data_IF_048907605815
#
_entry.id   IF_048907605815
#
_cell.length_a   1.000
_cell.length_b   1.000
_cell.length_c   1.000
_cell.angle_alpha   90.00
_cell.angle_beta   90.00
_cell.angle_gamma   90.00
#
_symmetry.space_group_name_H-M   'P 1'
#
loop_
_entity.id
_entity.type
_entity.pdbx_description
1 polymer ?
#
# COMPACT_ATOMS: atom_id res chain seq x y z
N UNK A 1 -2.17 -10.05 -25.87
CA UNK A 1 -1.99 -9.99 -24.43
C UNK A 1 -1.36 -8.93 -24.08
N UNK A 2 -1.72 -8.37 -22.75
CA UNK A 2 -1.74 -7.08 -21.66
C UNK A 2 0.03 -6.70 -22.32
N UNK A 3 0.92 -5.63 -22.64
CA UNK A 3 2.00 -5.07 -22.18
C UNK A 3 2.95 -5.42 -21.58
N UNK A 4 2.01 -5.03 -19.99
CA UNK A 4 2.68 -5.17 -18.55
C UNK A 4 2.32 -7.10 -18.31
N UNK A 5 1.48 -7.89 -18.76
CA UNK A 5 1.11 -9.50 -18.99
C UNK A 5 2.70 -10.21 -19.16
N UNK A 6 3.15 -9.63 -20.42
CA UNK A 6 4.23 -10.03 -21.06
C UNK A 6 5.56 -9.73 -20.49
N UNK A 7 5.59 -8.82 -19.70
CA UNK A 7 6.89 -8.59 -18.63
C UNK A 7 7.06 -9.62 -17.90
N UNK A 8 8.25 -10.62 -17.36
CA UNK A 8 8.34 -11.11 -16.62
C UNK A 8 8.52 -11.22 -15.26
N UNK A 9 7.89 -10.98 -14.70
CA UNK A 9 8.87 -10.76 -12.38
C UNK A 9 9.87 -11.17 -11.85
N UNK A 10 10.69 -10.66 -12.19
CA UNK A 10 12.33 -11.18 -11.52
C UNK A 10 12.10 -11.25 -9.92
N UNK A 11 12.62 -12.78 -9.50
CA UNK A 11 12.47 -12.88 -8.12
C UNK A 11 14.38 -12.66 -7.54
N UNK A 12 14.39 -11.70 -6.83
CA UNK A 12 15.66 -11.62 -6.67
C UNK A 12 16.12 -12.74 -5.34
N UNK A 13 17.37 -12.49 -5.19
CA UNK A 13 18.17 -13.58 -4.44
C UNK A 13 17.41 -13.36 -2.87
N UNK A 14 17.07 -14.31 -2.22
CA UNK A 14 16.46 -14.23 -0.65
C UNK A 14 15.65 -14.21 -0.80
N UNK A 15 14.60 -14.45 -1.84
CA UNK A 15 12.66 -14.01 -1.66
C UNK A 15 12.56 -15.77 -2.23
N UNK A 16 12.06 -16.36 -1.38
CA UNK A 16 11.17 -17.75 -1.65
C UNK A 16 9.68 -17.39 -2.49
N UNK A 17 9.25 -18.25 -3.43
CA UNK A 17 8.11 -18.36 -4.35
C UNK A 17 7.48 -19.49 -4.29
N UNK A 18 7.00 -20.19 -4.20
CA UNK A 18 6.24 -21.39 -3.81
C UNK A 18 4.52 -21.30 -5.00
N UNK A 19 4.44 -21.85 -5.26
CA UNK A 19 2.88 -22.25 -5.98
C UNK A 19 2.77 -23.55 -5.60
N UNK A 20 1.53 -23.42 -4.89
CA UNK A 20 0.69 -24.88 -4.68
C UNK A 20 -0.55 -24.71 -4.23
N UNK A 21 -1.68 -25.55 -4.91
CA UNK A 21 -2.66 -25.45 -4.89
C UNK A 21 -3.63 -24.46 -4.61
N UNK A 22 -3.22 -23.92 -6.18
CA UNK A 22 -3.79 -22.40 -6.33
C UNK A 22 -3.44 -20.97 -5.27
N UNK A 23 -2.32 -21.17 -4.70
CA UNK A 23 -1.93 -20.09 -3.95
C UNK A 23 -0.36 -19.83 -4.15
N UNK A 24 -0.12 -18.51 -4.13
CA UNK A 24 0.73 -18.07 -5.20
C UNK A 24 1.49 -17.84 -3.32
N UNK A 25 1.89 -18.68 -2.68
CA UNK A 25 3.20 -17.86 -1.25
C UNK A 25 4.51 -16.84 -2.22
N UNK A 26 4.72 -15.87 -1.54
CA UNK A 26 6.11 -15.04 -1.40
C UNK A 26 6.62 -14.77 0.00
N UNK A 27 7.82 -15.45 0.30
CA UNK A 27 8.19 -14.95 1.57
C UNK A 27 9.74 -14.69 1.50
N UNK A 28 10.16 -13.54 2.18
CA UNK A 28 11.61 -12.70 1.95
C UNK A 28 12.09 -12.31 3.52
N UNK A 29 12.74 -11.60 3.42
CA UNK A 29 13.07 -10.50 4.65
C UNK A 29 12.35 -9.54 5.45
N UNK A 30 11.10 -9.44 4.73
CA UNK A 30 9.75 -8.64 5.50
C UNK A 30 8.80 -9.39 5.80
N UNK A 31 8.59 -10.77 5.40
CA UNK A 31 7.93 -11.59 5.81
C UNK A 31 6.98 -12.32 4.88
N UNK A 32 6.04 -12.99 4.93
CA UNK A 32 5.34 -14.06 3.65
C UNK A 32 3.75 -13.26 3.86
N UNK A 33 4.21 -12.66 2.26
CA UNK A 33 2.82 -13.01 1.54
C UNK A 33 2.23 -14.06 0.76
N UNK A 34 0.64 -14.23 0.64
CA UNK A 34 -0.36 -14.89 0.08
C UNK A 34 -1.07 -14.48 -0.54
N UNK A 35 -1.54 -14.96 -1.76
CA UNK A 35 -2.19 -14.33 -2.70
C UNK A 35 -2.81 -15.74 -3.52
N UNK A 36 -4.13 -15.90 -3.92
CA UNK A 36 -4.63 -16.97 -4.83
C UNK A 36 -4.81 -16.81 -6.09
N UNK A 37 -4.30 -17.49 -6.79
CA UNK A 37 -4.25 -17.63 -8.31
C UNK A 37 -5.24 -18.15 -8.78
N UNK A 38 -5.73 -16.67 -9.77
CA UNK A 38 -7.01 -17.15 -11.17
C UNK A 38 -7.00 -17.80 -11.50
N UNK A 39 -7.93 -18.64 -11.64
CA UNK A 39 -8.22 -19.92 -13.09
C UNK A 39 -7.86 -19.41 -13.91
N UNK A 40 -7.95 -18.30 -14.47
CA UNK A 40 -7.38 -17.14 -16.06
C UNK A 40 -6.53 -17.23 -16.19
N UNK A 41 -5.28 -17.85 -15.13
CA UNK A 41 -4.24 -16.81 -15.28
C UNK A 41 -3.08 -18.55 -14.99
N UNK A 42 -2.39 -18.80 -16.26
CA UNK A 42 -1.48 -20.12 -15.90
C UNK A 42 0.25 -19.13 -15.53
N UNK A 43 0.61 -19.58 -14.26
CA UNK A 43 1.99 -18.88 -13.44
C UNK A 43 2.82 -19.58 -13.77
N UNK A 44 4.15 -19.83 -14.38
CA UNK A 44 4.98 -20.76 -14.68
C UNK A 44 6.53 -19.93 -13.91
N UNK A 45 7.13 -20.51 -13.37
CA UNK A 45 8.13 -20.37 -12.38
C UNK A 45 9.97 -20.95 -13.20
N UNK A 46 10.38 -20.04 -13.74
CA UNK A 46 11.93 -20.71 -15.11
C UNK A 46 12.64 -19.54 -14.15
N UNK A 47 14.03 -20.53 -13.79
CA UNK A 47 15.13 -19.57 -13.31
C UNK A 47 15.07 -18.70 -12.66
N UNK A 48 14.88 -18.29 -11.54
CA UNK A 48 14.57 -17.34 -10.75
C UNK A 48 13.12 -16.09 -11.46
N UNK A 49 12.63 -16.14 -13.01
CA UNK A 49 11.56 -15.50 -12.89
C UNK A 49 10.14 -15.93 -13.43
N UNK A 50 9.53 -15.35 -12.61
CA UNK A 50 8.05 -15.71 -13.22
C UNK A 50 7.08 -15.00 -14.02
N UNK A 51 6.65 -16.15 -14.95
CA UNK A 51 6.05 -15.31 -16.03
C UNK A 51 4.31 -15.25 -16.08
N UNK A 52 3.58 -15.32 -16.15
CA UNK A 52 1.73 -14.96 -16.19
C UNK A 52 1.24 -15.11 -17.62
N UNK A 53 0.94 -16.33 -18.03
CA UNK A 53 0.17 -16.21 -19.38
C UNK A 53 -1.38 -16.80 -19.19
N UNK A 54 -2.20 -16.05 -19.98
CA UNK A 54 -3.94 -15.90 -19.59
C UNK A 54 -4.34 -17.53 -20.22
N UNK A 55 -5.12 -17.81 -19.35
CA UNK A 55 -5.36 -19.79 -19.34
C UNK A 55 -6.38 -19.87 -20.94
N UNK A 56 -6.60 -18.57 -21.61
CA UNK A 56 -7.50 -18.82 -22.63
C UNK A 56 -7.50 -17.14 -23.27
N UNK A 57 -7.73 -17.22 -24.33
CA UNK A 57 -7.89 -15.51 -25.50
C UNK A 57 -8.74 -14.78 -24.95
N UNK A 58 -9.71 -15.01 -24.29
CA UNK A 58 -10.89 -14.00 -23.45
C UNK A 58 -9.99 -12.84 -23.04
N UNK A 59 -10.98 -11.72 -23.49
CA UNK A 59 -10.68 -10.48 -22.80
C UNK A 59 -9.79 -10.45 -21.25
N UNK A 60 -11.14 -10.89 -20.34
CA UNK A 60 -10.70 -10.96 -19.09
C UNK A 60 -9.60 -11.81 -18.58
N UNK A 61 -8.98 -13.21 -19.22
CA UNK A 61 -7.80 -13.66 -18.95
C UNK A 61 -6.92 -12.88 -19.24
N UNK A 62 -6.75 -11.93 -20.29
CA UNK A 62 -6.10 -10.92 -20.79
C UNK A 62 -5.66 -9.79 -19.85
N UNK A 63 -6.69 -9.20 -19.35
CA UNK A 63 -6.83 -8.00 -18.06
C UNK A 63 -6.04 -9.19 -17.20
N UNK A 64 -6.59 -10.07 -16.64
CA UNK A 64 -6.43 -11.29 -15.28
C UNK A 64 -4.27 -11.02 -15.16
N UNK A 65 -3.88 -11.75 -16.44
CA UNK A 65 -2.87 -11.70 -16.62
C UNK A 65 -1.95 -10.31 -16.53
N UNK A 66 -2.66 -9.63 -16.61
CA UNK A 66 -1.94 -8.08 -16.27
C UNK A 66 -1.63 -8.02 -15.00
N UNK A 67 -3.32 -7.65 -13.93
CA UNK A 67 -3.28 -7.76 -12.86
C UNK A 67 -2.34 -9.11 -11.82
N UNK A 68 -2.84 -10.12 -11.74
CA UNK A 68 -1.90 -11.58 -11.26
C UNK A 68 -0.48 -10.95 -11.41
N UNK A 69 -0.17 -10.51 -13.16
CA UNK A 69 1.98 -10.27 -12.10
C UNK A 69 2.09 -9.15 -12.01
N UNK A 70 0.86 -7.88 -11.38
CA UNK A 70 0.90 -6.76 -10.98
C UNK A 70 1.11 -6.87 -9.59
N UNK A 71 0.46 -7.80 -8.86
CA UNK A 71 -0.26 -8.23 -7.77
C UNK A 71 1.25 -8.69 -7.13
N UNK A 72 1.46 -10.14 -7.31
CA UNK A 72 3.08 -11.02 -7.00
C UNK A 72 3.89 -9.81 -7.00
N UNK A 73 4.49 -9.06 -8.43
CA UNK A 73 5.28 -8.01 -8.52
C UNK A 73 5.60 -7.28 -7.02
N UNK A 74 3.92 -6.34 -6.75
CA UNK A 74 4.15 -5.74 -5.31
C UNK A 74 4.61 -6.74 -4.27
N UNK A 75 3.47 -8.27 -4.35
CA UNK A 75 4.36 -8.79 -2.95
C UNK A 75 6.22 -9.53 -3.24
N UNK A 76 6.82 -9.39 -4.42
CA UNK A 76 7.92 -9.66 -4.46
C UNK A 76 8.83 -8.41 -3.75
N UNK A 77 8.33 -7.09 -4.27
CA UNK A 77 9.24 -5.89 -3.93
C UNK A 77 8.40 -5.68 -2.12
N UNK A 78 7.42 -5.82 -1.84
CA UNK A 78 7.26 -5.63 -0.43
C UNK A 78 7.54 -6.71 0.58
N UNK A 79 8.27 -7.99 0.12
CA UNK A 79 9.02 -8.82 1.33
C UNK A 79 10.51 -8.26 1.28
N UNK A 80 10.90 -7.74 0.24
CA UNK A 80 12.30 -7.21 0.25
C UNK A 80 12.66 -5.89 0.64
N UNK A 81 11.89 -4.70 -0.36
CA UNK A 81 11.89 -3.42 0.47
C UNK A 81 11.03 -2.73 1.19
N UNK A 82 9.91 -3.51 1.34
CA UNK A 82 8.91 -2.71 2.06
C UNK A 82 8.23 -1.85 1.26
N UNK A 83 7.03 -1.19 1.76
CA UNK A 83 6.32 -0.07 0.96
C UNK A 83 6.23 1.05 2.43
N UNK A 84 6.16 2.26 2.09
CA UNK A 84 6.08 3.36 3.09
C UNK A 84 4.99 3.97 2.09
N UNK A 85 4.35 4.92 3.52
CA UNK A 85 3.35 5.90 3.08
C UNK A 85 3.51 7.18 3.99
N UNK A 86 4.16 8.34 3.41
CA UNK A 86 3.75 9.37 4.42
C UNK A 86 2.79 10.42 4.62
N UNK A 87 2.39 10.77 5.52
CA UNK A 87 1.38 11.84 5.93
C UNK A 87 1.54 12.68 6.82
N UNK A 88 1.40 14.19 6.37
CA UNK A 88 1.49 15.23 6.48
C UNK A 88 0.04 15.70 7.67
N UNK A 89 0.01 15.94 8.90
CA UNK A 89 -0.65 16.85 9.62
C UNK A 89 -0.48 18.44 9.22
N UNK A 90 -1.81 19.39 9.02
CA UNK A 90 -1.67 20.14 8.96
C UNK A 90 -2.48 21.58 9.80
N UNK A 91 -1.99 22.47 10.78
CA UNK A 91 -3.16 23.10 11.60
C UNK A 91 -2.83 23.16 12.68
N UNK A 92 -3.14 24.19 13.65
CA UNK A 92 -2.33 24.35 14.63
C UNK A 92 -3.09 23.96 15.98
N UNK A 93 -2.16 23.17 16.44
CA UNK A 93 -2.24 22.33 17.58
C UNK A 93 -2.50 20.61 17.31
N UNK A 94 -2.05 20.21 15.88
CA UNK A 94 -2.58 18.98 14.69
C UNK A 94 -1.36 18.45 15.64
N UNK A 95 -1.23 16.67 16.35
CA UNK A 95 -0.16 16.52 17.05
C UNK A 95 -0.61 14.94 16.00
N UNK A 96 0.46 13.83 16.24
CA UNK A 96 0.40 12.73 15.95
C UNK A 96 1.44 11.85 16.81
N UNK A 97 0.94 11.10 17.68
CA UNK A 97 1.82 10.06 18.44
C UNK A 97 1.81 8.85 18.01
N UNK A 98 2.99 7.91 18.21
CA UNK A 98 3.23 6.33 17.74
C UNK A 98 3.47 6.11 18.95
N UNK A 99 2.63 4.57 19.46
CA UNK A 99 2.74 4.04 20.63
C UNK A 99 2.99 2.50 20.75
N UNK A 100 3.74 2.20 19.97
CA UNK A 100 3.75 0.99 19.20
C UNK A 100 3.22 0.18 18.14
N UNK A 101 1.53 -0.48 18.53
CA UNK A 101 0.66 -1.08 17.65
C UNK A 101 -0.45 0.23 17.69
N UNK A 102 -0.38 1.29 18.11
CA UNK A 102 -1.49 2.28 18.45
C UNK A 102 -1.52 3.97 17.68
N UNK A 103 -1.48 4.30 17.11
CA UNK A 103 -1.79 5.81 16.90
C UNK A 103 -2.39 6.73 17.14
N UNK A 104 -1.82 7.37 18.26
CA UNK A 104 -3.00 8.88 18.70
C UNK A 104 -3.16 9.80 18.21
N UNK A 105 -3.80 10.43 17.53
CA UNK A 105 -4.37 11.62 16.97
C UNK A 105 -4.94 12.85 17.36
N UNK A 106 -4.38 14.24 17.56
CA UNK A 106 -5.40 15.12 18.34
C UNK A 106 -5.20 16.25 16.78
N UNK A 107 -6.44 15.94 16.35
CA UNK A 107 -6.68 16.36 14.87
C UNK A 107 -8.07 17.48 15.21
N UNK A 108 -7.98 17.98 16.16
CA UNK A 108 -9.58 19.26 16.37
C UNK A 108 -10.47 18.57 16.73
N UNK A 109 -10.46 17.56 17.20
CA UNK A 109 -11.81 17.39 17.54
C UNK A 109 -11.63 17.31 19.04
N UNK A 110 -12.83 17.07 19.97
CA UNK A 110 -12.96 17.38 21.64
C UNK A 110 -12.07 16.30 22.41
N UNK A 111 -12.22 14.73 21.51
CA UNK A 111 -11.35 13.74 22.06
C UNK A 111 -10.08 13.45 20.92
N UNK A 112 -8.75 13.09 21.82
CA UNK A 112 -7.83 12.28 21.17
C UNK A 112 -8.44 11.04 20.09
N UNK A 113 -8.02 11.11 18.57
CA UNK A 113 -8.51 9.46 18.19
C UNK A 113 -7.43 8.48 17.77
N UNK A 114 -7.55 7.21 18.65
CA UNK A 114 -6.49 6.68 18.52
C UNK A 114 -7.19 5.43 17.93
N UNK A 115 -6.18 5.14 16.65
CA UNK A 115 -5.81 3.64 15.94
C UNK A 115 -5.29 3.04 16.20
N UNK A 116 -5.56 1.61 15.91
CA UNK A 116 -5.15 0.35 16.19
C UNK A 116 -4.15 0.03 14.59
N UNK A 117 -3.13 -0.39 14.89
CA UNK A 117 -2.35 -1.08 13.38
C UNK A 117 -2.72 -2.43 13.51
N UNK A 118 -3.33 -2.63 12.02
CA UNK A 118 -3.47 -3.99 11.77
C UNK A 118 -1.97 -4.61 11.71
N UNK A 119 -1.91 -6.33 11.91
CA UNK A 119 -0.68 -7.00 11.95
C UNK A 119 0.09 -6.80 10.87
N UNK A 120 1.16 -6.35 10.42
CA UNK A 120 2.36 -6.21 9.53
C UNK A 120 2.25 -4.98 9.15
N UNK A 121 1.58 -3.85 9.54
CA UNK A 121 1.84 -2.49 9.59
C UNK A 121 2.48 -1.83 10.84
N UNK A 122 3.61 -0.81 10.35
CA UNK A 122 4.08 -0.37 11.22
C UNK A 122 4.13 1.46 11.26
N UNK A 123 4.02 1.81 12.17
CA UNK A 123 3.38 3.46 12.30
C UNK A 123 4.57 4.44 13.05
N UNK A 124 5.52 5.23 12.50
CA UNK A 124 6.18 5.92 13.62
C UNK A 124 5.64 7.13 13.25
N UNK A 125 6.22 8.09 14.22
CA UNK A 125 6.07 9.75 14.00
C UNK A 125 7.38 10.20 14.00
N UNK A 126 8.16 10.61 13.16
CA UNK A 126 9.54 11.37 13.49
C UNK A 126 9.31 12.68 14.35
N UNK A 127 8.45 13.54 13.31
CA UNK A 127 7.84 14.67 13.84
C UNK A 127 6.24 14.22 14.76
N UNK A 128 6.05 15.08 15.56
CA UNK A 128 4.67 15.53 15.37
C UNK A 128 3.42 15.76 14.77
N UNK A 129 4.38 16.40 13.29
CA UNK A 129 2.98 16.56 12.16
C UNK A 129 3.35 15.55 11.13
N UNK A 130 4.34 14.32 11.25
CA UNK A 130 4.60 13.65 10.17
C UNK A 130 4.13 12.21 10.66
N UNK A 131 3.55 11.29 10.08
CA UNK A 131 3.07 10.19 10.23
C UNK A 131 3.65 9.42 8.73
N UNK A 132 4.79 8.30 9.47
CA UNK A 132 5.25 7.03 8.21
C UNK A 132 4.70 6.13 8.56
N UNK A 133 4.01 5.18 7.59
CA UNK A 133 3.73 3.90 7.36
C UNK A 133 3.95 3.33 6.73
N UNK A 134 4.83 1.36 6.95
CA UNK A 134 5.69 0.78 6.89
C UNK A 134 4.97 -0.56 6.77
N UNK A 135 4.98 -1.28 5.54
CA UNK A 135 4.71 -2.59 5.44
C UNK A 135 5.08 -3.49 4.52
N UNK A 136 5.07 -4.74 4.39
CA UNK A 136 5.00 -5.39 3.39
C UNK A 136 4.20 -5.69 2.28
N UNK A 137 2.96 -5.62 2.69
CA UNK A 137 1.39 -5.36 1.61
C UNK A 137 1.29 -4.28 1.71
N UNK A 138 1.47 -3.58 -0.01
CA UNK A 138 1.41 -2.33 -0.71
C UNK A 138 -0.31 -1.96 -0.23
N UNK A 139 -1.11 -3.03 -0.74
CA UNK A 139 -2.80 -3.00 0.13
C UNK A 139 -2.62 -2.53 1.53
N UNK A 140 -2.50 -2.99 2.05
CA UNK A 140 -2.59 -2.98 3.51
C UNK A 140 -2.09 -1.38 4.00
N UNK A 141 -0.97 -0.94 3.38
CA UNK A 141 -0.68 0.09 3.72
C UNK A 141 -1.15 1.15 3.38
N UNK A 142 -1.75 0.86 1.97
CA UNK A 142 -2.56 1.94 1.41
C UNK A 142 -3.79 2.34 1.71
N UNK A 143 -4.45 1.10 1.96
CA UNK A 143 -5.34 1.17 3.08
C UNK A 143 -5.36 1.79 4.52
N UNK A 144 -4.51 1.86 5.40
CA UNK A 144 -4.24 2.36 6.71
C UNK A 144 -4.28 3.41 6.53
N UNK A 145 -3.31 4.43 5.46
CA UNK A 145 -3.20 5.20 4.68
C UNK A 145 -4.27 6.25 4.70
N UNK A 146 -4.97 5.70 3.71
CA UNK A 146 -6.50 6.12 3.17
C UNK A 146 -7.42 6.09 4.45
N UNK A 147 -7.31 5.31 5.21
CA UNK A 147 -8.42 5.70 6.79
C UNK A 147 -7.70 6.59 7.95
N UNK A 148 -6.45 7.11 8.01
CA UNK A 148 -5.65 7.55 8.92
C UNK A 148 -6.07 9.39 7.71
N UNK A 149 -6.18 9.04 6.78
CA UNK A 149 -6.42 10.90 6.03
C UNK A 149 -8.35 10.88 5.53
N UNK A 150 -9.12 9.94 6.27
CA UNK A 150 -10.29 10.03 6.09
C UNK A 150 -10.84 10.60 7.35
N UNK A 151 -10.09 10.31 8.70
CA UNK A 151 -10.07 10.83 9.75
C UNK A 151 -10.36 12.49 10.05
N UNK A 152 -9.61 13.27 9.20
CA UNK A 152 -9.60 14.61 8.97
C UNK A 152 -8.97 15.00 7.55
N UNK A 153 -10.05 14.95 6.68
CA UNK A 153 -9.76 15.21 5.05
C UNK A 153 -9.33 16.89 5.15
N UNK A 154 -8.36 16.92 4.43
CA UNK A 154 -7.72 18.64 3.97
C UNK A 154 -8.72 19.11 3.30
N UNK A 155 -9.15 20.01 4.03
CA UNK A 155 -10.32 21.45 3.99
C UNK A 155 -9.43 21.97 2.34
N UNK A 156 -10.55 22.83 1.39
CA UNK A 156 -10.70 23.64 0.35
C UNK A 156 -9.88 24.81 0.70
N UNK A 157 -10.04 25.50 1.87
CA UNK A 157 -9.29 26.84 2.15
C UNK A 157 -8.11 27.59 2.63
N UNK A 158 -7.85 26.74 3.77
CA UNK A 158 -6.72 26.59 4.28
C UNK A 158 -5.49 25.63 4.50
N UNK A 159 -6.82 24.25 3.74
CA UNK A 159 -5.26 22.84 3.97
C UNK A 159 -5.33 22.94 4.64
N UNK A 160 -6.10 22.59 5.94
CA UNK A 160 -5.92 22.06 7.21
C UNK A 160 -6.81 20.67 7.01
N UNK A 161 -5.89 19.72 7.80
CA UNK A 161 -6.39 18.26 7.94
C UNK A 161 -4.98 17.38 7.98
N UNK A 162 -5.47 15.86 7.73
CA UNK A 162 -4.16 14.88 7.43
C UNK A 162 -4.36 14.77 5.42
N UNK A 163 -3.05 15.04 5.11
CA UNK A 163 -2.69 14.42 3.37
C UNK A 163 -1.50 13.88 3.23
N UNK A 164 -1.32 13.48 2.01
CA UNK A 164 -0.42 12.36 1.62
C UNK A 164 0.97 13.84 1.63
N UNK A 165 2.22 13.58 1.61
CA UNK A 165 3.41 14.12 0.96
C UNK A 165 3.15 14.36 0.04
N UNK A 166 2.81 13.63 -1.23
CA UNK A 166 2.61 14.01 -2.38
C UNK A 166 1.50 15.04 -2.87
N UNK A 167 0.40 15.06 -2.04
CA UNK A 167 -0.79 15.46 -2.38
C UNK A 167 -0.73 16.70 -2.65
N UNK A 168 -0.83 17.26 -3.73
CA UNK A 168 -1.59 18.63 -4.00
C UNK A 168 -2.88 18.78 -3.68
N UNK A 169 -3.29 19.77 -2.92
CA UNK A 169 -4.48 20.33 -2.64
C UNK A 169 -5.08 21.72 -3.45
N UNK A 170 -6.06 21.43 -3.93
CA UNK A 170 -6.64 22.84 -4.80
C UNK A 170 -7.59 23.92 -4.02
N UNK A 171 -6.65 24.93 -3.29
CA UNK A 171 -7.56 25.99 -2.40
C UNK A 171 -8.42 26.67 -3.10
N UNK A 172 -9.20 26.89 -2.68
CA UNK A 172 -10.31 27.95 -3.06
C UNK A 172 -10.10 28.94 -2.52
N UNK A 173 -10.13 30.23 -3.64
CA UNK A 173 -10.00 31.57 -3.04
C UNK A 173 -11.18 32.33 -1.98
N UNK A 174 -10.80 32.78 -1.27
CA UNK A 174 -11.93 33.20 -0.87
C UNK A 174 -12.80 34.76 -0.79
N UNK A 175 -14.05 34.73 -1.53
CA UNK A 175 -13.85 36.32 -1.70
C UNK A 175 -13.58 37.03 -0.93
N UNK A 176 -13.11 37.82 -1.14
CA UNK A 176 -12.02 38.81 -1.09
C UNK A 176 -13.86 40.06 -0.60
N UNK A 177 -13.55 40.63 0.57
CA UNK A 177 -14.95 41.62 0.98
C UNK A 177 -14.17 42.64 0.88
#
# INVERSE_FOLDING_TARGET
>A
MSRIGKMPVAVPAGVDVSIKDDQISVKGSGGALFLTQNALVNVTSDAGKLSFQPANDSREANAMSGTMRQLVNNMVVGVTKGFEKKLNLIGVGYKAQAQGAKLNLTVGYSHPVNKDMPAGITVATPTPTEIVIKGADRQRVGQVAAEIRAIRPPEPYKGKGIRYSDEKITIKETKKK
#
